data_IF_689326939767
#
_entry.id   IF_689326939767
#
_cell.length_a   1.000
_cell.length_b   1.000
_cell.length_c   1.000
_cell.angle_alpha   90.00
_cell.angle_beta   90.00
_cell.angle_gamma   90.00
#
_symmetry.space_group_name_H-M   'P 1'
#
loop_
_entity.id
_entity.type
_entity.pdbx_description
1 polymer ?
#
# COMPACT_ATOMS: atom_id res chain seq x y z
N UNK A 1 -20.63 1.24 15.99
CA UNK A 1 -19.80 2.24 15.33
C UNK A 1 -19.70 2.54 14.43
N UNK A 2 -19.93 3.69 13.78
CA UNK A 2 -19.94 4.26 12.38
C UNK A 2 -18.36 3.95 11.83
N UNK A 3 -17.89 2.84 11.37
CA UNK A 3 -16.67 3.11 10.66
C UNK A 3 -16.18 4.51 10.00
N UNK A 4 -15.23 4.80 10.41
CA UNK A 4 -14.84 6.02 9.49
C UNK A 4 -14.06 4.97 8.15
N UNK A 5 -14.77 6.47 6.95
CA UNK A 5 -13.98 6.28 5.68
C UNK A 5 -12.22 5.66 5.56
N UNK A 6 -11.97 6.60 6.28
CA UNK A 6 -10.96 7.03 7.03
C UNK A 6 -10.03 5.97 7.20
N UNK A 7 -10.52 4.82 8.03
CA UNK A 7 -9.89 3.53 8.53
C UNK A 7 -9.12 3.02 7.35
N UNK A 8 -9.91 2.83 5.70
CA UNK A 8 -9.69 1.90 4.39
C UNK A 8 -7.94 2.64 4.27
N UNK A 9 -7.62 4.01 4.65
CA UNK A 9 -6.27 4.31 4.15
C UNK A 9 -4.94 4.09 5.10
N UNK A 10 -5.10 3.46 6.11
CA UNK A 10 -4.45 3.30 7.04
C UNK A 10 -3.53 2.18 6.44
N UNK A 11 -3.85 0.77 5.85
CA UNK A 11 -3.31 0.05 5.46
C UNK A 11 -2.53 0.38 4.20
N UNK A 12 -3.05 0.98 2.85
CA UNK A 12 -2.55 1.31 1.96
C UNK A 12 -1.31 2.35 2.19
N UNK A 13 -1.32 3.19 3.18
CA UNK A 13 -0.45 4.20 3.46
C UNK A 13 0.42 3.67 4.93
N UNK A 14 0.78 2.50 5.11
CA UNK A 14 1.81 1.40 5.91
C UNK A 14 2.30 0.90 4.89
N UNK A 15 1.49 0.38 3.95
CA UNK A 15 2.07 -0.74 3.00
C UNK A 15 3.18 0.41 1.77
N UNK A 16 2.89 1.55 1.67
CA UNK A 16 3.10 2.19 0.77
C UNK A 16 4.91 3.03 1.57
N UNK A 17 4.50 3.37 2.75
CA UNK A 17 5.60 3.60 3.64
C UNK A 17 6.64 2.48 3.89
N UNK A 18 6.66 1.71 4.02
CA UNK A 18 7.26 0.23 4.15
C UNK A 18 7.94 0.12 2.46
N UNK A 19 7.56 0.14 1.77
CA UNK A 19 7.52 -0.03 0.24
C UNK A 19 8.76 1.03 -0.13
N UNK A 20 8.42 2.21 0.03
CA UNK A 20 9.59 3.17 -0.23
C UNK A 20 10.38 3.19 0.56
N UNK A 21 10.20 2.86 1.85
CA UNK A 21 11.62 2.48 2.63
C UNK A 21 12.59 1.43 2.50
N UNK A 22 11.66 0.14 2.42
CA UNK A 22 12.12 -0.83 1.77
C UNK A 22 13.51 -0.31 0.47
N UNK A 23 12.76 0.01 -0.61
CA UNK A 23 13.66 0.81 -1.81
C UNK A 23 14.57 1.54 -1.29
N UNK A 24 14.61 2.39 -0.16
CA UNK A 24 15.54 3.27 -0.15
C UNK A 24 16.67 2.35 0.90
N UNK A 25 16.47 1.43 1.72
CA UNK A 25 17.39 0.78 2.50
C UNK A 25 18.11 -0.52 1.48
N UNK A 26 17.53 -1.12 0.63
CA UNK A 26 17.39 -1.79 -0.29
C UNK A 26 18.73 -1.47 -1.25
N UNK A 27 18.65 -0.21 -1.24
CA UNK A 27 19.95 0.20 -2.30
C UNK A 27 21.23 0.03 -2.27
N UNK A 28 21.88 -0.42 -3.18
CA UNK A 28 23.46 -0.25 -2.83
C UNK A 28 24.35 1.03 -2.07
N UNK A 29 25.47 0.74 -1.53
CA UNK A 29 25.80 1.68 -1.13
C UNK A 29 26.39 2.79 -2.39
N UNK A 30 26.58 2.37 -3.20
CA UNK A 30 27.41 3.01 -4.05
C UNK A 30 26.34 3.94 -4.91
N UNK A 31 25.66 3.82 -5.00
CA UNK A 31 24.00 4.45 -5.54
C UNK A 31 24.27 5.92 -4.76
N UNK A 32 24.33 5.31 -3.43
CA UNK A 32 24.21 6.82 -2.71
C UNK A 32 25.39 7.79 -2.97
N UNK A 33 26.67 6.87 -2.98
CA UNK A 33 27.62 7.66 -3.51
C UNK A 33 27.66 8.11 -5.18
N UNK A 34 26.58 8.20 -5.99
CA UNK A 34 26.56 8.35 -7.35
C UNK A 34 27.04 7.44 -8.23
N UNK A 35 27.81 6.10 -7.89
CA UNK A 35 28.51 5.55 -8.97
C UNK A 35 27.99 4.61 -9.46
N UNK A 36 26.21 3.74 -9.00
CA UNK A 36 25.59 2.83 -9.71
C UNK A 36 24.26 3.94 -10.05
N UNK A 37 23.42 2.86 -11.17
CA UNK A 37 21.78 3.10 -11.03
C UNK A 37 20.65 2.76 -10.09
N UNK A 38 19.86 3.59 -9.88
CA UNK A 38 19.43 2.75 -8.76
C UNK A 38 18.55 1.38 -9.25
N UNK A 39 18.51 0.40 -8.40
CA UNK A 39 18.16 -0.58 -8.08
C UNK A 39 16.80 -0.90 -8.32
N UNK A 40 15.67 -0.11 -9.18
CA UNK A 40 13.99 0.05 -8.98
C UNK A 40 13.36 -0.39 -9.57
N UNK A 41 11.98 -1.62 -9.98
CA UNK A 41 12.04 -1.69 -10.59
C UNK A 41 10.31 -0.83 -11.26
N UNK A 42 9.48 -0.48 -10.66
CA UNK A 42 8.55 0.40 -10.52
C UNK A 42 9.66 2.05 -11.82
N UNK A 43 8.88 2.12 -12.71
CA UNK A 43 9.53 3.12 -13.94
C UNK A 43 9.75 4.64 -12.85
N UNK A 44 8.25 4.55 -12.66
CA UNK A 44 7.85 5.96 -11.34
C UNK A 44 9.10 6.23 -10.37
N UNK A 45 9.78 5.08 -9.76
CA UNK A 45 10.48 5.18 -8.95
C UNK A 45 11.79 5.43 -9.44
N UNK A 46 12.13 4.32 -10.06
CA UNK A 46 13.77 4.78 -11.17
C UNK A 46 14.20 5.95 -11.34
N UNK A 47 13.05 6.70 -11.73
CA UNK A 47 12.79 7.99 -12.34
C UNK A 47 13.31 9.12 -11.43
N UNK A 48 12.41 9.26 -10.37
CA UNK A 48 12.57 9.99 -9.01
C UNK A 48 13.90 9.65 -8.20
N UNK A 49 14.41 8.27 -8.31
CA UNK A 49 15.33 7.82 -7.33
C UNK A 49 16.83 8.29 -8.49
N UNK A 50 16.80 8.21 -9.75
CA UNK A 50 17.47 8.79 -11.09
C UNK A 50 18.03 10.01 -10.84
N UNK A 51 16.68 11.06 -10.46
CA UNK A 51 16.80 12.31 -10.13
C UNK A 51 17.76 12.71 -8.74
N UNK A 52 17.17 12.50 -7.21
CA UNK A 52 17.73 12.20 -6.33
C UNK A 52 16.87 11.13 -5.29
N UNK A 53 17.23 10.42 -4.23
CA UNK A 53 17.03 9.64 -3.28
C UNK A 53 16.16 10.65 -2.60
N UNK A 54 16.36 11.95 -1.94
CA UNK A 54 15.52 12.88 -1.05
C UNK A 54 13.83 13.59 -2.33
N UNK A 55 13.63 13.52 -3.58
CA UNK A 55 13.08 13.07 -3.87
C UNK A 55 12.28 12.44 -4.33
N UNK A 56 12.32 11.21 -4.30
CA UNK A 56 11.40 10.11 -4.30
C UNK A 56 11.35 9.92 -2.67
N UNK A 57 11.71 10.20 -1.38
CA UNK A 57 11.06 10.51 -0.05
C UNK A 57 9.81 11.65 -0.29
N UNK A 58 10.05 12.64 -0.65
CA UNK A 58 9.14 13.68 -0.44
C UNK A 58 8.05 13.32 -1.56
N UNK A 59 8.42 12.45 -2.84
CA UNK A 59 7.15 11.92 -3.29
C UNK A 59 6.50 10.70 -3.20
N UNK A 60 6.71 9.85 -2.25
CA UNK A 60 6.02 9.33 -1.38
C UNK A 60 5.67 9.85 -0.08
N UNK A 61 5.78 10.79 0.43
CA UNK A 61 5.35 11.48 1.51
C UNK A 61 4.05 12.20 0.96
N UNK A 62 4.17 12.98 -0.48
CA UNK A 62 3.17 13.33 -1.06
C UNK A 62 1.87 12.12 -1.35
N UNK A 63 2.35 11.15 -2.25
CA UNK A 63 1.98 9.98 -2.21
C UNK A 63 0.80 9.88 -0.99
N UNK A 64 1.20 9.15 -0.13
CA UNK A 64 0.18 9.23 1.48
C UNK A 64 -0.65 10.05 1.44
N UNK A 65 -0.20 11.53 1.56
CA UNK A 65 -1.67 12.57 1.22
C UNK A 65 -2.63 12.06 0.58
N UNK A 66 -2.22 12.15 -1.03
CA UNK A 66 -2.66 11.98 -2.08
C UNK A 66 -3.83 10.25 -1.77
N UNK A 67 -3.39 9.30 -1.15
CA UNK A 67 -4.24 8.28 -0.92
C UNK A 67 -5.28 8.61 0.25
N UNK A 68 -4.37 9.75 1.54
CA UNK A 68 -6.08 9.34 2.14
C UNK A 68 -6.87 10.53 2.06
N UNK A 69 -6.70 11.62 0.71
CA UNK A 69 -7.39 12.43 -0.05
C UNK A 69 -8.25 11.91 -0.88
N UNK A 70 -7.79 10.89 -1.49
CA UNK A 70 -9.01 9.55 -2.19
C UNK A 70 -9.83 9.10 -1.39
N UNK A 71 -9.12 8.10 -0.39
CA UNK A 71 -10.26 7.37 0.46
C UNK A 71 -11.04 8.52 1.08
N UNK A 72 -11.15 9.87 1.37
CA UNK A 72 -11.75 10.65 2.19
C UNK A 72 -13.32 11.25 0.96
N UNK A 73 -12.69 11.23 -0.11
CA UNK A 73 -12.93 11.73 -1.31
C UNK A 73 -14.13 11.10 -1.86
N UNK A 74 -13.54 9.66 -2.10
CA UNK A 74 -13.99 8.69 -3.36
C UNK A 74 -15.30 7.81 -3.02
N UNK A 75 -16.37 7.90 -3.80
CA UNK A 75 -17.49 7.05 -3.28
C UNK A 75 -16.46 5.65 -2.63
N UNK A 76 -17.44 5.01 -1.62
CA UNK A 76 -17.15 4.04 -0.54
C UNK A 76 -16.38 2.77 -0.96
N UNK A 77 -17.10 2.54 -2.39
CA UNK A 77 -16.77 1.46 -2.99
C UNK A 77 -15.33 1.44 -3.79
N UNK A 78 -15.00 2.59 -4.21
CA UNK A 78 -14.29 3.18 -5.11
C UNK A 78 -12.55 3.16 -4.06
N UNK A 79 -13.02 3.79 -2.83
CA UNK A 79 -12.40 3.44 -2.02
C UNK A 79 -11.74 2.11 -1.36
N UNK A 80 -12.43 1.41 -1.09
CA UNK A 80 -12.36 0.26 -0.84
C UNK A 80 -11.26 -0.66 -1.78
N UNK A 81 -11.66 -0.55 -3.00
CA UNK A 81 -11.09 -1.36 -3.99
C UNK A 81 -9.65 -0.58 -4.24
N UNK A 82 -9.84 0.81 -4.30
CA UNK A 82 -8.44 1.37 -4.62
C UNK A 82 -7.20 1.14 -3.54
N UNK A 83 -8.30 1.17 -2.27
CA UNK A 83 -6.99 0.61 -1.03
C UNK A 83 -6.50 -0.88 -0.94
N UNK A 84 -7.86 -1.51 -1.71
CA UNK A 84 -7.44 -2.72 -1.94
C UNK A 84 -6.08 -3.01 -3.01
N UNK A 85 -6.05 -2.87 -3.99
CA UNK A 85 -5.21 -2.64 -5.43
C UNK A 85 -3.82 -1.83 -4.83
N UNK A 86 -3.91 -0.47 -4.25
CA UNK A 86 -2.68 0.15 -3.69
C UNK A 86 -2.25 -0.71 -2.43
N UNK A 87 -2.59 -0.96 -1.78
CA UNK A 87 -2.23 -2.12 -0.61
C UNK A 87 -1.24 -3.23 -0.97
N UNK A 88 -2.09 -4.05 -1.87
CA UNK A 88 -1.31 -5.41 -3.01
C UNK A 88 0.23 -5.23 -3.76
N UNK A 89 0.12 -3.38 -4.30
CA UNK A 89 0.87 -3.24 -5.08
C UNK A 89 2.45 -2.98 -4.22
N UNK A 90 1.80 -1.72 -3.46
CA UNK A 90 3.32 -1.88 -1.89
C UNK A 90 3.48 -3.22 -2.02
N UNK A 91 2.46 -4.13 -1.18
CA UNK A 91 3.04 -5.46 -0.60
C UNK A 91 3.74 -5.51 -1.17
N UNK A 92 3.54 -6.20 -3.01
CA UNK A 92 4.50 -6.72 -4.23
C UNK A 92 5.82 -5.76 -3.61
N UNK A 93 5.50 -4.99 -3.61
CA UNK A 93 7.14 -3.97 -4.03
C UNK A 93 7.97 -4.28 -2.62
N UNK A 94 7.05 -4.08 -1.60
CA UNK A 94 8.12 -4.59 -0.28
C UNK A 94 9.01 -5.93 -0.72
N UNK A 95 7.87 -7.33 -0.94
CA UNK A 95 8.30 -8.22 -1.57
C UNK A 95 9.19 -8.61 -2.29
N UNK A 96 9.37 -7.78 -3.27
CA UNK A 96 10.68 -7.68 -4.16
C UNK A 96 12.08 -7.48 -3.68
N UNK A 97 11.74 -7.00 -2.80
CA UNK A 97 12.91 -6.45 -1.97
C UNK A 97 13.57 -7.43 -0.97
N UNK A 98 12.20 -7.65 -0.66
CA UNK A 98 12.16 -8.95 1.05
C UNK A 98 12.71 -10.45 -0.04
N UNK A 99 12.54 -10.51 -0.97
CA UNK A 99 13.18 -11.58 -1.42
C UNK A 99 14.84 -11.82 -1.48
N UNK A 100 14.96 -10.87 -2.12
CA UNK A 100 16.50 -10.50 -2.06
C UNK A 100 16.95 -10.60 -0.96
N UNK A 101 16.69 -10.74 0.67
CA UNK A 101 16.84 -11.13 2.10
C UNK A 101 16.41 -12.65 2.29
N UNK A 102 16.71 -13.59 3.12
CA UNK A 102 16.39 -14.92 3.33
C UNK A 102 15.02 -14.56 4.18
N UNK A 103 14.31 -15.68 3.41
CA UNK A 103 12.86 -15.83 3.89
C UNK A 103 11.52 -14.62 3.52
N UNK A 104 12.40 -13.99 2.45
CA UNK A 104 11.51 -12.96 1.71
C UNK A 104 10.17 -13.43 1.27
N UNK A 105 10.15 -14.70 0.59
CA UNK A 105 8.53 -15.09 0.17
C UNK A 105 7.49 -15.67 1.00
N UNK A 106 8.04 -15.62 2.86
CA UNK A 106 7.34 -15.79 3.49
C UNK A 106 6.65 -14.75 4.42
N UNK A 107 6.83 -13.19 4.51
CA UNK A 107 6.47 -11.86 4.22
C UNK A 107 5.64 -11.80 3.29
N UNK A 108 5.66 -11.97 2.03
CA UNK A 108 4.41 -12.49 1.05
C UNK A 108 3.51 -13.10 1.31
N UNK A 109 3.39 -13.80 2.26
CA UNK A 109 2.42 -14.95 2.37
C UNK A 109 2.26 -14.02 3.88
N UNK A 110 2.56 -14.14 4.80
CA UNK A 110 1.79 -13.12 5.79
C UNK A 110 1.29 -12.10 5.82
N UNK A 111 1.83 -10.79 4.20
CA UNK A 111 0.77 -9.52 4.02
C UNK A 111 -0.30 -9.97 3.38
N UNK A 112 -0.08 -11.31 2.46
CA UNK A 112 -1.51 -11.56 2.37
C UNK A 112 -2.72 -12.23 2.66
N UNK A 113 -2.11 -13.02 4.07
CA UNK A 113 -2.87 -13.49 5.37
C UNK A 113 -3.49 -12.17 5.93
N UNK A 114 -2.81 -11.34 6.11
CA UNK A 114 -3.06 -10.12 7.29
C UNK A 114 -4.50 -9.51 6.37
N UNK A 115 -4.06 -9.56 5.15
CA UNK A 115 -4.85 -8.82 3.96
C UNK A 115 -6.69 -9.15 3.74
N UNK A 116 -6.40 -10.76 4.65
CA UNK A 116 -7.71 -11.37 4.29
C UNK A 116 -8.57 -11.05 5.42
N UNK A 117 -7.44 -10.48 7.13
CA UNK A 117 -8.31 -10.85 8.10
C UNK A 117 -8.52 -8.88 8.18
N UNK A 118 -8.25 -8.17 7.68
CA UNK A 118 -8.94 -6.46 7.88
C UNK A 118 -10.00 -6.63 6.46
N UNK A 119 -9.57 -6.73 5.33
CA UNK A 119 -11.27 -6.30 4.59
C UNK A 119 -12.12 -6.90 4.95
N UNK A 120 -12.37 -8.76 5.10
CA UNK A 120 -12.89 -9.54 5.04
C UNK A 120 -14.09 -9.72 5.90
N UNK A 121 -13.98 -9.26 7.18
CA UNK A 121 -15.11 -9.51 8.24
C UNK A 121 -16.12 -8.55 8.47
N UNK A 122 -16.35 -7.50 7.56
CA UNK A 122 -17.33 -6.65 7.87
C UNK A 122 -18.24 -6.00 6.83
N UNK A 123 -18.39 -6.83 5.70
CA UNK A 123 -19.44 -6.98 4.88
C UNK A 123 -20.50 -8.30 5.24
N UNK A 124 -21.37 -7.64 6.55
CA UNK A 124 -22.60 -7.91 6.52
C UNK A 124 -23.29 -7.25 5.50
N UNK A 125 -24.11 -7.62 4.78
CA UNK A 125 -25.43 -6.67 3.91
C UNK A 125 -25.87 -6.65 4.89
N UNK A 126 -26.84 -5.91 5.60
CA UNK A 126 -27.86 -5.99 6.67
C UNK A 126 -28.98 -6.22 5.43
N UNK A 127 -29.26 -7.54 4.84
CA UNK A 127 -30.53 -7.73 4.24
C UNK A 127 -31.22 -7.85 5.53
N UNK A 128 -31.77 -6.54 5.85
CA UNK A 128 -32.85 -6.24 6.52
C UNK A 128 -34.03 -6.99 5.86
N UNK A 129 -34.90 -8.19 6.13
CA UNK A 129 -36.19 -8.80 4.86
C UNK A 129 -37.32 -7.76 6.41
N UNK A 130 -37.36 -6.45 6.14
CA UNK A 130 -38.16 -5.75 6.67
C UNK A 130 -39.64 -6.19 6.23
N UNK A 131 -40.11 -6.93 5.02
CA UNK A 131 -41.57 -6.61 4.60
C UNK A 131 -42.07 -8.36 4.41
N UNK A 132 -42.18 -8.94 5.42
CA UNK A 132 -42.49 -10.26 5.93
C UNK A 132 -43.23 -9.99 7.12
N UNK A 133 -44.69 -10.31 7.20
CA UNK A 133 -45.88 -10.02 8.26
C UNK A 133 -46.14 -8.36 8.81
N UNK A 134 -46.89 -7.98 7.96
CA UNK A 134 -48.00 -7.67 8.89
C UNK A 134 -49.37 -7.85 8.14
N UNK A 135 -50.05 -9.04 8.50
CA UNK A 135 -51.49 -9.15 8.04
C UNK A 135 -52.42 -8.18 8.78
#
# INVERSE_FOLDING_TARGET
>A
MRQSKLELAVLPAIAAVSDGTATLVGQQPEYFAGQTDPEELNPIGFFLLSMSPQLFGWTLAAWVVVLILFVRFAPYRLAAWGSLVVTGLHVFGVATWLIRVPYGLLWVVLLGCLFRFVVYPRYQPNFRLDHVTRS
#
